data_IF_887587199423
#
_entry.id   IF_887587199423
#
_cell.length_a   1.000
_cell.length_b   1.000
_cell.length_c   1.000
_cell.angle_alpha   90.00
_cell.angle_beta   90.00
_cell.angle_gamma   90.00
#
_symmetry.space_group_name_H-M   'P 1'
#
loop_
_entity.id
_entity.type
_entity.pdbx_description
1 polymer ?
#
# COMPACT_ATOMS: atom_id res chain seq x y z
N UNK A 1 -10.59 -30.26 17.52
CA UNK A 1 -9.57 -30.21 16.11
C UNK A 1 -9.30 -28.88 15.56
N UNK A 2 -7.88 -28.32 15.63
CA UNK A 2 -7.90 -27.05 14.76
C UNK A 2 -7.25 -27.31 13.38
N UNK A 3 -7.75 -27.06 12.36
CA UNK A 3 -7.57 -27.06 10.96
C UNK A 3 -6.45 -25.82 10.21
N UNK A 4 -5.35 -26.16 10.31
CA UNK A 4 -4.27 -24.83 9.67
C UNK A 4 -5.16 -24.23 8.69
N UNK A 5 -5.08 -22.81 8.62
CA UNK A 5 -5.33 -22.55 6.88
C UNK A 5 -4.80 -23.21 5.80
N UNK A 6 -3.37 -23.95 5.96
CA UNK A 6 -2.53 -24.39 4.93
C UNK A 6 -3.66 -25.99 4.63
N UNK A 7 -3.91 -26.44 5.33
CA UNK A 7 -4.55 -27.12 5.39
C UNK A 7 -5.83 -27.32 4.42
N UNK A 8 -6.85 -26.34 4.78
CA UNK A 8 -7.97 -25.73 4.00
C UNK A 8 -7.33 -25.44 2.17
N UNK A 9 -6.50 -24.79 2.12
CA UNK A 9 -5.80 -24.32 0.74
C UNK A 9 -5.43 -25.63 0.38
N UNK A 10 -4.92 -27.12 1.20
CA UNK A 10 -4.59 -28.05 0.41
C UNK A 10 -5.61 -28.69 0.17
N UNK A 11 -7.03 -29.22 0.70
CA UNK A 11 -8.19 -29.48 0.16
C UNK A 11 -9.00 -29.05 -0.50
N UNK A 12 -8.68 -27.95 -1.09
CA UNK A 12 -9.24 -27.20 -2.46
C UNK A 12 -8.47 -27.61 -3.25
N UNK A 13 -6.81 -27.70 -3.45
CA UNK A 13 -6.07 -28.23 -5.11
C UNK A 13 -5.79 -29.76 -4.86
N UNK A 14 -6.04 -30.50 -3.73
CA UNK A 14 -5.91 -31.87 -3.66
C UNK A 14 -7.07 -32.80 -5.06
N UNK A 15 -8.20 -32.00 -4.63
CA UNK A 15 -9.76 -32.40 -5.55
C UNK A 15 -9.46 -32.19 -7.63
N UNK A 16 -8.41 -30.93 -7.29
CA UNK A 16 -8.13 -30.69 -8.79
C UNK A 16 -6.91 -31.25 -9.20
N UNK A 17 -6.34 -32.57 -9.08
CA UNK A 17 -4.82 -32.76 -8.85
C UNK A 17 -3.80 -31.74 -8.71
N UNK A 18 -3.60 -30.66 -7.94
CA UNK A 18 -2.39 -30.09 -7.86
C UNK A 18 -3.27 -28.66 -8.21
N UNK A 19 -4.37 -28.03 -9.31
CA UNK A 19 -5.03 -27.11 -9.63
C UNK A 19 -6.51 -27.09 -9.00
N UNK A 20 -6.39 -25.45 -9.04
CA UNK A 20 -8.21 -25.11 -9.10
C UNK A 20 -8.69 -25.77 -10.33
N UNK A 21 -10.33 -26.18 -10.19
CA UNK A 21 -11.27 -26.62 -10.93
C UNK A 21 -11.35 -25.22 -11.91
N UNK A 22 -11.23 -25.19 -13.60
CA UNK A 22 -11.23 -24.41 -14.54
C UNK A 22 -12.69 -23.32 -14.49
N UNK A 23 -13.30 -24.09 -14.15
CA UNK A 23 -14.83 -23.21 -13.84
C UNK A 23 -14.42 -21.96 -12.85
N UNK A 24 -13.87 -22.58 -11.57
CA UNK A 24 -13.20 -21.60 -10.38
C UNK A 24 -12.05 -20.58 -10.73
N UNK A 25 -11.60 -21.24 -11.41
CA UNK A 25 -10.02 -20.17 -12.34
C UNK A 25 -10.55 -19.20 -12.76
N UNK A 26 -11.79 -18.92 -13.98
CA UNK A 26 -12.83 -17.79 -14.12
C UNK A 26 -13.22 -17.34 -13.55
N UNK A 27 -13.80 -17.76 -12.22
CA UNK A 27 -14.21 -16.33 -11.27
C UNK A 27 -13.29 -15.77 -10.81
N UNK A 28 -11.94 -16.29 -10.71
CA UNK A 28 -10.70 -15.74 -9.98
C UNK A 28 -9.78 -14.45 -10.64
N UNK A 29 -9.73 -13.48 -9.44
CA UNK A 29 -9.01 -11.81 -10.38
C UNK A 29 -7.92 -11.97 -10.65
N UNK A 30 -7.63 -13.25 -10.10
CA UNK A 30 -5.85 -13.52 -10.76
C UNK A 30 -6.00 -14.53 -11.64
N UNK A 31 -6.97 -15.25 -12.15
CA UNK A 31 -6.78 -16.18 -13.09
C UNK A 31 -6.15 -17.76 -12.92
N UNK A 32 -5.62 -17.71 -11.34
CA UNK A 32 -4.93 -18.69 -11.21
C UNK A 32 -5.00 -19.87 -10.83
N UNK A 33 -4.87 -20.76 -11.55
CA UNK A 33 -4.97 -22.24 -11.65
C UNK A 33 -4.34 -23.02 -10.49
N UNK A 34 -3.14 -22.68 -10.45
CA UNK A 34 -2.05 -23.47 -9.47
C UNK A 34 -1.12 -22.75 -8.48
N UNK A 35 -1.13 -23.05 -7.28
CA UNK A 35 -0.06 -22.18 -6.29
C UNK A 35 1.32 -22.00 -6.92
N UNK A 36 2.28 -21.32 -6.67
CA UNK A 36 3.37 -20.79 -6.43
C UNK A 36 4.15 -21.12 -4.91
N UNK A 37 4.63 -22.02 -5.84
CA UNK A 37 5.92 -21.80 -4.42
C UNK A 37 6.82 -20.88 -4.72
N UNK A 38 6.71 -19.88 -3.46
CA UNK A 38 7.68 -18.97 -3.28
C UNK A 38 9.18 -19.62 -2.89
N UNK A 39 9.85 -19.67 -3.95
CA UNK A 39 11.56 -20.06 -3.29
C UNK A 39 12.48 -18.00 -2.97
N UNK A 40 12.22 -17.28 -2.15
CA UNK A 40 13.16 -16.21 -1.72
C UNK A 40 14.61 -16.43 -1.30
N UNK A 41 15.48 -16.57 -2.14
CA UNK A 41 17.18 -16.04 -1.36
C UNK A 41 17.38 -14.76 -1.85
N UNK A 42 17.24 -14.16 -0.32
CA UNK A 42 16.93 -12.40 -0.09
C UNK A 42 18.96 -12.32 0.03
N UNK A 43 19.26 -11.07 -1.07
CA UNK A 43 20.34 -10.92 -0.83
C UNK A 43 20.52 -9.60 -0.85
N UNK A 44 19.81 -8.84 -0.23
CA UNK A 44 19.65 -7.46 -0.15
C UNK A 44 20.58 -6.94 0.97
N UNK A 45 21.04 -6.18 1.34
CA UNK A 45 21.95 -5.10 2.18
C UNK A 45 20.24 -5.08 3.01
N UNK A 46 20.80 -4.78 4.19
CA UNK A 46 19.60 -3.57 5.37
C UNK A 46 20.12 -2.02 5.24
N UNK A 47 19.04 -1.88 5.09
CA UNK A 47 18.60 0.07 5.06
C UNK A 47 19.36 0.69 6.19
N UNK A 48 20.74 1.40 6.43
CA UNK A 48 20.87 1.84 7.68
C UNK A 48 19.34 2.88 8.60
N UNK A 49 19.48 2.75 9.88
CA UNK A 49 18.77 3.86 9.90
C UNK A 49 17.15 3.45 10.10
N UNK A 50 16.95 2.02 10.31
CA UNK A 50 15.51 1.76 9.98
C UNK A 50 14.90 1.96 11.18
N UNK A 51 13.76 1.86 11.24
CA UNK A 51 13.09 1.87 12.55
C UNK A 51 11.85 0.53 12.83
N UNK A 52 12.18 -0.43 13.47
CA UNK A 52 11.11 -1.73 13.07
C UNK A 52 9.58 -0.78 13.47
N UNK A 53 9.37 -2.18 12.53
CA UNK A 53 7.35 -1.87 12.64
C UNK A 53 6.91 -2.29 14.12
N UNK A 54 7.82 -2.98 14.81
CA UNK A 54 7.04 -3.18 16.31
C UNK A 54 7.13 -2.00 16.98
N UNK A 55 8.28 -1.41 16.62
CA UNK A 55 8.04 0.08 17.42
C UNK A 55 6.99 1.39 17.23
N UNK A 56 6.37 0.68 15.97
CA UNK A 56 5.17 1.64 15.79
C UNK A 56 4.13 1.20 16.77
N UNK A 57 3.53 2.90 16.60
CA UNK A 57 2.42 2.70 17.64
C UNK A 57 1.04 1.83 17.71
N UNK A 58 0.29 1.12 18.76
CA UNK A 58 -0.21 0.37 18.29
C UNK A 58 -1.87 1.27 17.52
N UNK A 59 -2.17 2.47 17.73
CA UNK A 59 -2.87 2.72 17.45
C UNK A 59 -3.34 2.74 16.02
N UNK A 60 -2.07 2.77 15.29
CA UNK A 60 -2.08 1.85 13.80
C UNK A 60 -2.68 0.96 13.25
N UNK A 61 -2.95 -0.23 14.23
CA UNK A 61 -3.64 -1.61 14.12
C UNK A 61 -5.07 -1.17 13.94
N UNK A 62 -5.76 -0.35 14.86
CA UNK A 62 -7.19 -0.05 15.36
C UNK A 62 -7.69 0.68 13.56
N UNK A 63 -7.04 1.07 12.71
CA UNK A 63 -7.43 1.46 11.54
C UNK A 63 -8.59 2.86 11.85
N UNK A 64 -9.00 3.60 13.17
CA UNK A 64 -9.03 4.85 13.67
C UNK A 64 -8.42 6.17 13.30
N UNK A 65 -7.22 6.04 13.92
CA UNK A 65 -6.47 7.00 13.62
C UNK A 65 -6.40 8.03 11.94
N UNK A 66 -6.74 9.07 11.47
CA UNK A 66 -6.17 10.04 10.59
C UNK A 66 -4.56 9.66 10.25
N UNK A 67 -4.04 9.98 9.16
CA UNK A 67 -2.54 10.07 9.22
C UNK A 67 -1.70 8.79 9.12
N UNK A 68 -2.11 7.85 8.97
CA UNK A 68 -1.63 6.16 9.22
C UNK A 68 -1.57 5.62 7.52
N UNK A 69 -0.37 5.59 6.79
CA UNK A 69 0.16 5.38 5.72
C UNK A 69 0.58 4.07 5.04
N UNK A 70 0.20 3.38 4.39
CA UNK A 70 1.56 2.38 3.80
C UNK A 70 1.79 2.56 2.37
N UNK A 71 3.03 2.44 2.52
CA UNK A 71 3.78 2.61 0.95
C UNK A 71 4.36 1.00 0.29
N UNK A 72 4.11 1.60 -1.34
CA UNK A 72 4.93 0.57 -2.06
C UNK A 72 5.33 0.52 -3.15
N UNK A 73 5.93 -0.35 -3.88
CA UNK A 73 5.73 -0.24 -5.01
C UNK A 73 4.99 -1.46 -6.08
N UNK A 74 4.66 -0.77 -7.12
CA UNK A 74 3.83 -1.70 -8.28
C UNK A 74 5.15 -1.54 -9.03
N UNK A 75 5.98 -2.73 -9.46
CA UNK A 75 6.61 -3.12 -10.78
C UNK A 75 6.14 -3.30 -11.91
N UNK A 76 7.10 -2.73 -12.87
CA UNK A 76 6.37 -3.01 -14.25
C UNK A 76 7.32 -4.71 -14.78
N UNK A 77 7.77 -4.62 -16.36
CA UNK A 77 8.70 -5.45 -17.14
C UNK A 77 9.47 -5.52 -16.57
N UNK A 78 10.06 -6.52 -16.07
CA UNK A 78 11.40 -6.77 -15.86
C UNK A 78 11.96 -5.87 -14.67
N UNK A 79 11.32 -5.66 -13.89
CA UNK A 79 11.39 -4.24 -12.54
C UNK A 79 11.65 -2.88 -13.24
N UNK A 80 11.88 -2.72 -14.79
CA UNK A 80 12.44 -1.22 -15.38
C UNK A 80 12.14 -0.34 -15.01
N UNK A 81 10.61 -0.67 -14.72
CA UNK A 81 9.41 0.54 -14.38
C UNK A 81 8.49 0.40 -13.52
N UNK A 82 8.65 1.39 -12.79
CA UNK A 82 7.58 1.15 -11.14
C UNK A 82 6.21 2.18 -11.15
N UNK A 83 5.58 2.14 -10.42
CA UNK A 83 4.29 3.31 -10.17
C UNK A 83 4.67 3.28 -8.11
N UNK A 84 4.82 4.76 -7.64
CA UNK A 84 4.81 3.80 -6.07
C UNK A 84 3.27 4.19 -5.58
N UNK A 85 2.96 3.27 -4.63
CA UNK A 85 1.55 3.69 -3.82
C UNK A 85 1.53 3.69 -2.51
N UNK A 86 0.25 5.14 -2.21
CA UNK A 86 0.55 5.40 -0.91
C UNK A 86 -0.85 4.75 -0.51
N UNK A 87 -0.96 4.38 0.31
CA UNK A 87 -2.75 3.81 1.03
C UNK A 87 -3.16 4.04 2.19
N UNK A 88 -4.10 5.03 2.34
CA UNK A 88 -4.19 5.51 3.96
C UNK A 88 -4.89 4.39 4.51
N UNK A 89 -4.52 3.83 5.53
CA UNK A 89 -4.44 2.73 6.51
C UNK A 89 -6.13 1.94 6.97
N UNK A 90 -6.58 3.17 7.09
CA UNK A 90 -8.15 3.53 7.88
C UNK A 90 -9.10 3.77 6.70
N UNK A 91 -8.89 4.42 5.71
CA UNK A 91 -9.88 4.86 4.68
C UNK A 91 -9.61 3.89 3.26
N UNK A 92 -8.37 3.43 2.95
CA UNK A 92 -7.82 3.23 1.91
C UNK A 92 -7.94 3.98 0.38
N UNK A 93 -7.64 4.95 0.93
CA UNK A 93 -7.61 6.44 -0.11
C UNK A 93 -6.21 6.04 -0.45
N UNK A 94 -6.14 5.96 -2.35
CA UNK A 94 -4.78 5.27 -2.73
C UNK A 94 -3.90 6.72 -3.35
N UNK A 95 -3.41 7.19 -3.67
CA UNK A 95 -2.36 7.77 -4.13
C UNK A 95 -1.42 7.10 -4.80
N UNK A 96 -1.16 7.24 -5.69
CA UNK A 96 -0.09 7.26 -6.92
C UNK A 96 1.07 7.64 -7.60
N UNK A 97 1.98 7.71 -6.91
CA UNK A 97 3.18 8.19 -7.34
C UNK A 97 3.63 8.12 -8.90
N UNK A 98 3.90 9.46 -9.44
CA UNK A 98 4.62 8.47 -10.53
C UNK A 98 5.90 9.18 -11.25
N UNK A 99 6.57 8.20 -11.49
CA UNK A 99 7.83 7.43 -11.75
C UNK A 99 8.17 7.18 -12.98
N UNK A 100 8.35 8.44 -13.53
CA UNK A 100 8.55 7.76 -15.15
C UNK A 100 10.08 7.58 -15.57
N UNK A 101 10.65 8.01 -15.12
CA UNK A 101 12.56 7.81 -15.02
C UNK A 101 13.25 6.53 -14.46
N UNK A 102 13.00 6.88 -13.11
CA UNK A 102 13.23 5.65 -12.44
C UNK A 102 12.72 5.80 -10.73
N UNK A 103 12.92 4.31 -10.15
CA UNK A 103 12.50 4.06 -9.03
C UNK A 103 13.06 3.74 -7.97
N UNK A 104 14.43 4.39 -7.86
CA UNK A 104 15.27 4.74 -6.97
C UNK A 104 14.98 5.47 -6.18
N UNK A 105 15.98 5.35 -4.68
CA UNK A 105 15.77 6.22 -3.50
C UNK A 105 15.69 7.58 -3.52
N UNK A 106 16.21 8.10 -4.86
CA UNK A 106 15.91 9.94 -5.02
C UNK A 106 14.41 9.88 -5.82
N UNK A 107 14.32 9.43 -6.83
CA UNK A 107 12.64 9.53 -7.29
C UNK A 107 11.74 9.27 -6.14
N UNK A 108 11.58 7.95 -5.98
CA UNK A 108 10.67 7.54 -5.15
C UNK A 108 10.59 8.51 -3.18
N UNK A 109 11.85 8.71 -2.89
CA UNK A 109 11.31 10.35 -2.33
C UNK A 109 10.87 11.61 -2.37
N UNK A 110 11.47 11.49 -3.56
CA UNK A 110 10.82 13.24 -4.29
C UNK A 110 9.21 13.10 -4.30
N UNK A 111 9.08 12.11 -4.87
CA UNK A 111 7.49 11.86 -5.35
C UNK A 111 6.79 11.44 -3.77
N UNK A 112 7.37 10.44 -2.79
CA UNK A 112 6.85 10.55 -1.77
C UNK A 112 6.65 12.08 -0.77
N UNK A 113 7.15 12.96 -1.10
CA UNK A 113 7.17 14.46 -0.21
C UNK A 113 6.86 15.42 -1.23
N UNK A 114 6.74 15.17 -1.91
CA UNK A 114 5.72 15.88 -3.11
C UNK A 114 4.15 15.57 -2.79
N UNK A 115 3.93 14.49 -2.86
CA UNK A 115 2.61 13.70 -2.14
C UNK A 115 1.98 13.78 -0.75
N UNK A 116 2.67 13.66 -0.02
CA UNK A 116 2.69 13.71 1.15
C UNK A 116 2.27 15.33 1.60
N UNK A 117 3.18 16.27 1.31
CA UNK A 117 3.61 17.55 1.64
C UNK A 117 1.65 18.26 0.81
N UNK A 118 0.88 17.85 -0.06
CA UNK A 118 -0.22 18.25 -0.14
C UNK A 118 -1.26 18.01 0.73
N UNK A 119 -0.75 17.20 1.89
CA UNK A 119 -1.89 16.91 3.07
C UNK A 119 -1.57 18.01 4.13
N UNK A 120 -2.84 18.03 4.70
CA UNK A 120 -2.95 18.43 6.43
C UNK A 120 -1.53 18.15 6.61
N UNK A 121 -1.11 18.52 7.89
CA UNK A 121 0.02 17.97 9.00
C UNK A 121 -0.62 16.74 9.45
N UNK A 122 -1.61 16.95 9.85
CA UNK A 122 -2.70 16.04 11.04
C UNK A 122 -2.81 14.40 10.48
N UNK A 123 -2.61 14.41 9.25
CA UNK A 123 -2.57 13.28 7.68
C UNK A 123 -1.29 12.92 7.85
N UNK A 124 -0.06 13.49 8.53
CA UNK A 124 1.00 13.05 8.04
C UNK A 124 1.65 12.28 9.54
N UNK A 125 1.34 10.97 9.95
CA UNK A 125 1.61 10.90 11.19
C UNK A 125 2.45 9.47 11.06
N UNK A 126 2.41 8.55 10.09
CA UNK A 126 2.86 7.54 9.44
C UNK A 126 3.18 6.63 8.99
N UNK A 127 4.17 6.82 8.28
CA UNK A 127 4.38 5.69 6.73
C UNK A 127 5.53 4.67 6.90
N UNK A 128 4.77 3.42 6.46
CA UNK A 128 4.64 1.75 6.30
C UNK A 128 5.57 1.58 5.32
N UNK A 129 6.93 1.12 5.21
CA UNK A 129 6.93 0.62 3.91
C UNK A 129 7.75 -1.01 4.56
N UNK A 130 8.47 -1.38 3.20
CA UNK A 130 8.68 -2.55 3.14
C UNK A 130 10.52 -2.22 3.25
N UNK A 131 11.85 -3.18 3.27
CA UNK A 131 13.29 -2.41 3.43
C UNK A 131 13.62 -2.65 1.71
N UNK A 132 13.13 -1.94 1.02
CA UNK A 132 13.52 -1.80 -0.78
C UNK A 132 14.34 -0.67 -0.23
N UNK A 133 15.22 -0.76 -1.18
CA UNK A 133 16.22 0.26 -1.61
C UNK A 133 16.24 1.54 -1.94
N UNK A 134 14.57 1.90 -2.47
CA UNK A 134 13.59 2.82 -3.31
C UNK A 134 13.59 3.24 -1.62
N UNK A 135 13.77 3.13 -0.61
CA UNK A 135 13.52 3.69 0.62
C UNK A 135 14.77 4.03 1.58
N UNK A 136 16.17 3.71 0.51
CA UNK A 136 17.31 4.12 1.44
C UNK A 136 17.37 5.80 1.88
N UNK A 137 16.60 6.79 1.57
CA UNK A 137 16.01 8.16 1.66
C UNK A 137 15.62 8.55 2.48
N UNK A 138 14.99 7.34 3.40
CA UNK A 138 13.65 7.52 4.16
C UNK A 138 13.91 8.78 5.40
N UNK A 139 15.27 9.19 5.63
CA UNK A 139 15.44 10.21 6.47
C UNK A 139 15.24 11.22 6.08
N UNK A 140 15.62 11.79 5.03
CA UNK A 140 15.19 12.98 4.29
C UNK A 140 13.94 13.29 4.04
N UNK A 141 13.17 12.05 4.24
CA UNK A 141 11.25 11.96 3.56
C UNK A 141 10.86 12.44 5.08
N UNK A 142 11.48 11.65 5.81
CA UNK A 142 10.60 11.92 7.59
C UNK A 142 11.15 13.26 7.63
N UNK A 143 12.47 13.98 7.81
CA UNK A 143 12.35 15.51 7.81
C UNK A 143 11.84 16.55 7.25
N UNK A 144 11.55 16.35 6.10
CA UNK A 144 10.98 16.87 4.91
C UNK A 144 9.37 16.71 5.23
N UNK A 145 8.81 15.76 5.85
CA UNK A 145 7.49 15.47 5.65
C UNK A 145 6.97 15.18 7.02
N UNK A 146 7.67 15.05 8.60
CA UNK A 146 7.59 15.06 9.44
C UNK A 146 6.87 13.80 9.31
N UNK A 147 6.67 12.76 8.94
CA UNK A 147 6.27 11.39 8.95
C UNK A 147 7.27 10.62 9.72
N UNK A 148 6.68 9.97 10.58
CA UNK A 148 7.25 8.84 11.37
C UNK A 148 7.60 7.89 10.43
N UNK A 149 8.55 7.13 9.96
CA UNK A 149 8.85 6.21 8.78
C UNK A 149 9.12 4.93 9.16
N UNK A 150 8.39 3.35 9.04
CA UNK A 150 8.23 2.17 9.60
C UNK A 150 9.01 1.26 9.08
N UNK A 151 9.57 0.22 8.87
CA UNK A 151 10.35 -0.66 8.43
C UNK A 151 9.39 -2.05 8.92
N UNK A 152 8.81 -3.00 7.43
CA UNK A 152 8.50 -4.23 8.08
C UNK A 152 9.25 -5.17 8.33
N UNK A 153 9.56 -6.20 8.83
CA UNK A 153 10.30 -7.29 8.94
C UNK A 153 10.29 -8.04 7.77
N UNK A 154 11.61 -8.69 7.72
CA UNK A 154 12.23 -9.62 6.39
C UNK A 154 11.14 -10.56 6.00
N UNK A 155 10.63 -11.09 4.62
CA UNK A 155 9.32 -11.61 4.59
C UNK A 155 8.26 -11.89 5.44
N UNK A 156 7.97 -10.46 5.85
CA UNK A 156 6.64 -10.74 6.74
C UNK A 156 5.21 -9.71 5.74
N UNK A 157 4.63 -9.73 4.63
CA UNK A 157 4.28 -9.23 3.59
C UNK A 157 2.86 -8.68 4.41
N UNK A 158 2.49 -9.57 5.44
CA UNK A 158 0.96 -9.30 5.55
C UNK A 158 1.00 -8.11 6.93
N UNK A 159 2.04 -7.69 6.94
CA UNK A 159 2.26 -6.42 8.01
C UNK A 159 1.85 -5.21 6.96
N UNK A 160 1.55 -5.66 5.45
CA UNK A 160 1.43 -4.38 4.53
C UNK A 160 0.23 -4.62 3.62
N UNK A 161 -1.07 -5.36 4.38
CA UNK A 161 -1.97 -6.25 4.08
C UNK A 161 -2.84 -5.36 3.41
N UNK A 162 -2.63 -3.85 3.91
CA UNK A 162 -3.92 -2.87 3.06
C UNK A 162 -3.13 -2.63 1.68
N UNK A 163 -1.59 -2.40 1.52
CA UNK A 163 -1.60 -2.37 0.36
C UNK A 163 -1.35 -3.55 -0.97
N UNK A 164 -0.93 -4.54 -0.06
CA UNK A 164 -1.11 -5.93 -0.86
C UNK A 164 -2.47 -6.27 -1.69
N UNK A 165 -3.50 -6.02 -0.93
CA UNK A 165 -4.95 -6.10 -1.20
C UNK A 165 -4.95 -4.83 -2.49
N UNK A 166 -4.78 -3.34 -2.32
CA UNK A 166 -4.34 -2.36 -3.15
C UNK A 166 -3.93 -2.77 -4.74
N UNK A 167 -2.26 -3.19 -4.14
CA UNK A 167 -1.46 -3.71 -5.61
C UNK A 167 -2.20 -4.15 -6.45
N UNK A 168 -3.73 -5.38 -5.59
CA UNK A 168 -4.51 -6.17 -6.80
C UNK A 168 -5.15 -5.93 -6.83
N UNK A 169 -5.75 -4.51 -7.02
CA UNK A 169 -6.75 -3.87 -7.48
C UNK A 169 -6.07 -2.94 -8.38
N UNK A 170 -4.79 -2.21 -8.17
CA UNK A 170 -4.13 -1.69 -9.26
C UNK A 170 -3.22 -2.47 -9.97
N UNK A 171 -3.50 -3.75 -10.37
CA UNK A 171 -3.06 -4.75 -11.81
C UNK A 171 -3.93 -5.11 -12.35
N UNK A 172 -5.36 -4.25 -12.11
CA UNK A 172 -6.49 -4.88 -12.98
C UNK A 172 -5.89 -3.21 -14.57
N UNK A 173 -5.54 -2.39 -13.54
CA UNK A 173 -4.91 -0.99 -15.00
C UNK A 173 -3.82 -1.29 -15.26
N UNK A 174 -2.80 -1.55 -14.10
CA UNK A 174 -1.52 -1.82 -14.60
C UNK A 174 -0.88 -3.33 -14.82
N UNK A 175 -1.29 -4.32 -15.94
CA UNK A 175 -1.36 -5.40 -15.98
C UNK A 175 0.26 -5.95 -15.66
N UNK A 176 0.80 -6.78 -14.93
CA UNK A 176 2.09 -7.50 -14.53
C UNK A 176 2.77 -7.52 -16.13
N UNK A 177 3.88 -7.39 -16.14
CA UNK A 177 4.67 -7.59 -17.43
C UNK A 177 4.88 -6.33 -18.35
N UNK A 178 3.83 -5.01 -17.87
CA UNK A 178 3.78 -4.46 -18.52
C UNK A 178 4.83 -2.98 -18.32
N UNK A 179 4.93 -2.39 -19.79
CA UNK A 179 5.97 -0.94 -19.03
C UNK A 179 5.04 0.19 -18.58
N UNK A 180 5.23 0.43 -17.41
CA UNK A 180 4.45 1.42 -16.67
C UNK A 180 5.12 2.59 -16.69
N UNK A 181 6.09 3.11 -17.39
CA UNK A 181 6.50 4.27 -17.68
C UNK A 181 5.86 5.23 -18.90
N UNK A 182 5.09 4.61 -19.92
CA UNK A 182 3.99 4.74 -20.72
C UNK A 182 2.93 5.60 -19.75
N UNK A 183 2.76 4.94 -18.43
CA UNK A 183 1.42 5.58 -17.95
C UNK A 183 1.35 7.28 -17.17
N UNK A 184 1.19 8.45 -18.08
CA UNK A 184 1.29 9.61 -17.52
C UNK A 184 0.43 9.90 -15.95
N UNK A 185 0.85 11.36 -15.56
CA UNK A 185 0.42 11.26 -13.99
C UNK A 185 -0.95 11.39 -14.35
N UNK A 186 -2.00 12.16 -15.39
CA UNK A 186 -3.39 12.25 -15.21
C UNK A 186 -4.06 10.97 -15.35
N UNK A 187 -3.45 9.68 -16.22
CA UNK A 187 -3.95 8.60 -16.10
C UNK A 187 -3.73 7.63 -14.73
N UNK A 188 -3.07 8.10 -14.20
CA UNK A 188 -2.27 7.34 -12.48
C UNK A 188 -3.47 8.38 -11.44
N UNK A 189 -3.77 9.40 -11.93
CA UNK A 189 -4.89 10.15 -11.11
C UNK A 189 -6.26 9.60 -11.29
N UNK A 190 -6.28 9.50 -12.68
CA UNK A 190 -7.78 8.76 -13.42
C UNK A 190 -7.96 7.53 -11.89
N UNK A 191 -6.75 6.61 -12.30
CA UNK A 191 -7.13 5.57 -11.70
C UNK A 191 -7.25 5.45 -9.97
N UNK A 192 -6.48 6.45 -9.63
CA UNK A 192 -6.56 6.56 -8.37
C UNK A 192 -8.38 6.91 -7.65
N UNK A 193 -8.45 7.76 -8.44
CA UNK A 193 -9.99 8.31 -8.70
C UNK A 193 -10.92 7.61 -9.15
N UNK A 194 -10.73 6.41 -9.62
CA UNK A 194 -11.35 5.33 -9.41
C UNK A 194 -11.83 4.48 -8.44
N UNK A 195 -10.63 4.52 -8.18
CA UNK A 195 -10.02 3.01 -7.36
C UNK A 195 -10.88 4.05 -5.60
N UNK A 196 -11.24 5.21 -5.51
CA UNK A 196 -11.21 5.82 -4.26
C UNK A 196 -12.90 6.58 -4.56
N UNK A 197 -13.23 6.62 -5.74
CA UNK A 197 -14.96 6.27 -6.11
C UNK A 197 -15.92 5.03 -5.75
N UNK A 198 -14.87 3.75 -5.30
CA UNK A 198 -15.49 2.82 -5.39
C UNK A 198 -15.58 2.07 -3.88
N UNK A 199 -17.17 1.96 -3.28
CA UNK A 199 -17.75 1.66 -2.27
C UNK A 199 -17.16 0.27 -1.52
N UNK A 200 -16.82 0.57 -0.15
CA UNK A 200 -15.97 -0.53 0.47
C UNK A 200 -17.72 -1.20 1.71
N UNK A 201 -17.44 -2.43 1.34
CA UNK A 201 -17.74 -2.81 2.78
C UNK A 201 -17.90 -2.99 3.74
N UNK A 202 -16.81 -2.50 4.19
CA UNK A 202 -15.75 -2.41 5.34
C UNK A 202 -15.91 -1.03 5.84
N UNK A 203 -16.57 0.14 4.79
CA UNK A 203 -16.68 1.74 5.29
C UNK A 203 -18.37 2.07 5.41
N UNK A 204 -18.88 0.84 5.57
CA UNK A 204 -20.03 0.89 5.50
C UNK A 204 -21.03 1.11 4.32
N UNK A 205 -20.09 1.11 3.24
CA UNK A 205 -20.50 1.07 1.42
C UNK A 205 -20.31 2.38 0.82
N UNK A 206 -19.57 3.28 2.04
CA UNK A 206 -18.74 4.35 1.38
C UNK A 206 -17.44 4.23 0.73
N UNK A 207 -17.13 5.43 -0.19
CA UNK A 207 -16.23 5.29 -1.03
C UNK A 207 -15.11 6.01 0.14
N UNK A 208 -13.85 5.39 -0.57
CA UNK A 208 -12.71 5.45 0.28
C UNK A 208 -12.56 7.11 0.32
N UNK A 209 -12.72 7.79 -1.15
CA UNK A 209 -12.87 9.47 -0.94
C UNK A 209 -14.17 10.15 0.06
N UNK A 210 -14.80 9.64 -0.01
CA UNK A 210 -16.18 10.15 0.95
C UNK A 210 -15.57 9.98 2.93
N UNK A 211 -14.82 8.75 2.45
CA UNK A 211 -14.67 8.66 4.30
C UNK A 211 -13.35 9.23 4.14
N UNK A 212 -12.27 9.66 3.46
CA UNK A 212 -11.28 10.39 3.69
C UNK A 212 -11.38 12.29 3.13
N UNK A 213 -12.41 12.41 2.66
CA UNK A 213 -13.59 13.72 3.15
C UNK A 213 -13.84 14.30 4.45
N UNK A 214 -14.52 13.29 5.19
CA UNK A 214 -15.07 13.24 6.09
C UNK A 214 -13.82 13.30 7.48
N UNK A 215 -12.86 13.39 7.41
CA UNK A 215 -11.96 12.80 7.68
C UNK A 215 -11.26 14.77 7.96
N UNK A 216 -10.80 14.75 6.52
CA UNK A 216 -10.81 16.18 6.76
C UNK A 216 -11.92 17.58 7.20
N UNK A 217 -12.86 17.03 6.63
CA UNK A 217 -14.12 18.03 7.85
C UNK A 217 -14.49 18.09 9.07
N UNK A 218 -14.46 16.50 9.73
CA UNK A 218 -14.54 16.59 11.08
C UNK A 218 -13.65 17.34 11.63
N UNK A 219 -12.52 17.93 11.26
CA UNK A 219 -11.35 18.29 11.99
C UNK A 219 -11.79 19.78 12.07
N UNK A 220 -12.20 20.57 11.22
CA UNK A 220 -12.54 21.77 10.94
C UNK A 220 -13.59 22.11 11.69
N UNK A 221 -14.09 21.32 12.37
CA UNK A 221 -15.60 20.98 13.34
C UNK A 221 -15.15 20.91 14.72
N UNK A 222 -13.61 21.34 14.72
CA UNK A 222 -13.49 21.05 16.38
C UNK A 222 -13.44 22.93 16.83
N UNK A 223 -14.10 23.44 17.20
CA UNK A 223 -13.54 25.06 18.09
C UNK A 223 -12.13 24.56 18.99
N UNK A 224 -11.38 25.24 18.91
CA UNK A 224 -10.22 25.77 19.71
C UNK A 224 -10.26 25.61 20.60
N UNK A 225 -9.91 24.62 21.56
CA UNK A 225 -9.66 24.03 23.14
C UNK A 225 -9.21 25.69 23.17
N UNK A 226 -9.81 26.32 24.31
CA UNK A 226 -9.40 27.36 24.57
C UNK A 226 -7.78 27.03 25.84
N UNK A 227 -6.82 27.28 25.69
CA UNK A 227 -5.93 27.04 26.27
C UNK A 227 -5.86 27.66 27.83
N UNK A 228 -7.00 27.46 28.60
CA UNK A 228 -6.83 28.39 29.89
C UNK A 228 -5.98 27.80 30.83
N UNK A 229 -5.21 28.75 31.25
CA UNK A 229 -4.41 29.31 32.55
C UNK A 229 -2.62 28.97 32.28
#
# INVERSE_FOLDING_TARGET
MRVSHETVYRSLYVQGRGGLHRELVKTLRTGRALRRTRRTTERRGRLAGMVNIALRPSEVLDRVVAGHWEGDLITGKENKSAIGTLVKRSTGFVVLLHLPDSHGALPVGEATIEAMNRLPPFLRRTLTWDQGQEMANHAVIAEATRLDIYFCDPRSPWQRATNENTNGLLRQYFPKSTDLAGYHRDYLEFVAAQLNARPRKRLGWRTPAEAFDRLLSARHDRPGVALTG
#
